data_IF_396963509632
#
_entry.id   IF_396963509632
#
_cell.length_a   1.000
_cell.length_b   1.000
_cell.length_c   1.000
_cell.angle_alpha   90.00
_cell.angle_beta   90.00
_cell.angle_gamma   90.00
#
_symmetry.space_group_name_H-M   'P 1'
#
loop_
_entity.id
_entity.type
_entity.pdbx_description
1 polymer ?
#
# COMPACT_ATOMS: atom_id res chain seq x y z
N UNK A 1 -57.36 -8.58 -3.14
CA UNK A 1 -56.47 -6.96 -3.47
C UNK A 1 -55.08 -7.30 -2.61
N UNK A 2 -54.61 -8.28 -3.28
CA UNK A 2 -53.38 -8.50 -2.72
C UNK A 2 -52.18 -7.49 -2.93
N UNK A 3 -51.78 -6.49 -1.84
CA UNK A 3 -50.51 -5.75 -1.95
C UNK A 3 -49.43 -6.51 -1.84
N UNK A 4 -48.17 -6.97 -2.62
CA UNK A 4 -47.20 -7.33 -2.89
C UNK A 4 -46.42 -6.63 -1.57
N UNK A 5 -46.17 -7.29 -0.67
CA UNK A 5 -45.13 -6.51 0.04
C UNK A 5 -43.96 -6.78 -0.23
N UNK A 6 -43.29 -5.28 -0.58
CA UNK A 6 -41.84 -4.43 -1.02
C UNK A 6 -41.21 -5.06 0.17
N UNK A 7 -39.58 -6.06 0.28
CA UNK A 7 -39.04 -6.31 0.78
C UNK A 7 -38.20 -5.04 0.96
N UNK A 8 -38.13 -4.09 1.39
CA UNK A 8 -37.38 -3.04 1.69
C UNK A 8 -35.58 -3.76 2.18
N UNK A 9 -35.16 -3.98 0.95
CA UNK A 9 -33.87 -4.27 0.75
C UNK A 9 -32.65 -2.78 1.63
N UNK A 10 -32.56 -3.53 2.10
CA UNK A 10 -31.56 -1.97 2.95
C UNK A 10 -30.44 -2.18 2.07
N UNK A 11 -30.33 -0.95 1.12
CA UNK A 11 -28.91 -0.31 0.10
C UNK A 11 -27.75 -0.92 0.56
N UNK A 12 -27.90 -0.42 1.90
CA UNK A 12 -26.32 -0.44 2.39
C UNK A 12 -25.73 -2.14 2.79
N UNK A 13 -26.50 -3.16 2.68
CA UNK A 13 -26.07 -4.78 2.44
C UNK A 13 -24.86 -4.54 1.76
N UNK A 14 -25.43 -3.81 0.70
CA UNK A 14 -23.66 -4.00 -0.39
C UNK A 14 -22.67 -3.88 0.53
N UNK A 15 -22.18 -2.82 1.28
CA UNK A 15 -20.97 -2.69 2.37
C UNK A 15 -20.67 -3.57 3.05
N UNK A 16 -21.57 -4.43 3.55
CA UNK A 16 -21.31 -5.84 4.39
C UNK A 16 -20.41 -6.43 3.32
N UNK A 17 -20.52 -6.79 2.58
CA UNK A 17 -19.82 -7.53 1.54
C UNK A 17 -18.51 -6.70 1.49
N UNK A 18 -18.03 -5.61 1.63
CA UNK A 18 -16.58 -5.17 1.13
C UNK A 18 -15.80 -5.87 3.00
N UNK A 19 -16.81 -5.71 4.10
CA UNK A 19 -16.02 -5.59 5.16
C UNK A 19 -15.59 -7.00 5.14
N UNK A 20 -16.54 -8.21 4.27
CA UNK A 20 -15.83 -9.40 4.40
C UNK A 20 -14.45 -9.97 3.60
N UNK A 21 -14.23 -9.43 2.83
CA UNK A 21 -13.44 -9.52 1.43
C UNK A 21 -12.06 -9.24 2.04
N UNK A 22 -11.78 -8.29 3.22
CA UNK A 22 -10.84 -8.15 3.64
C UNK A 22 -9.45 -9.44 4.15
N UNK A 23 -10.65 -10.44 4.71
CA UNK A 23 -10.01 -11.27 5.14
C UNK A 23 -9.85 -12.76 3.96
N UNK A 24 -9.50 -12.18 2.65
CA UNK A 24 -9.62 -13.37 1.47
C UNK A 24 -7.80 -13.53 1.73
N UNK A 25 -7.67 -14.63 2.04
CA UNK A 25 -6.36 -15.27 2.33
C UNK A 25 -5.76 -15.28 0.56
N UNK A 26 -4.98 -14.23 0.59
CA UNK A 26 -3.95 -13.65 -0.25
C UNK A 26 -3.03 -14.96 -0.06
N UNK A 27 -2.27 -15.73 -1.07
CA UNK A 27 -1.12 -16.18 -1.10
C UNK A 27 -0.05 -15.70 -0.57
N UNK A 28 0.83 -16.16 0.19
CA UNK A 28 1.66 -14.80 0.95
C UNK A 28 2.38 -14.62 -0.22
N UNK A 29 2.40 -13.48 -0.60
CA UNK A 29 3.74 -12.55 -1.78
C UNK A 29 4.76 -12.94 -1.35
N UNK A 30 5.61 -14.03 -1.65
CA UNK A 30 7.00 -14.25 -1.53
C UNK A 30 7.63 -13.17 -2.29
N UNK A 31 8.28 -12.43 -1.75
CA UNK A 31 9.25 -11.19 -2.45
C UNK A 31 10.26 -11.35 -1.61
N UNK A 32 11.62 -11.55 -2.68
CA UNK A 32 12.93 -11.74 -2.38
C UNK A 32 13.55 -10.86 -1.45
N UNK A 33 14.04 -11.07 -0.51
CA UNK A 33 14.96 -10.38 0.33
C UNK A 33 16.14 -8.76 -0.07
N UNK A 34 16.58 -9.02 -0.94
CA UNK A 34 17.14 -8.78 -2.07
C UNK A 34 16.85 -7.34 -2.58
N UNK A 35 15.29 -7.64 -2.99
CA UNK A 35 13.97 -6.30 -3.05
C UNK A 35 14.07 -5.81 -2.24
N UNK A 36 13.62 -6.06 -1.16
CA UNK A 36 13.32 -5.51 -0.02
C UNK A 36 14.80 -4.54 0.42
N UNK A 37 15.48 -4.70 0.60
CA UNK A 37 17.28 -4.23 1.06
C UNK A 37 17.67 -3.13 0.10
N UNK A 38 17.14 -3.72 -1.65
CA UNK A 38 17.62 -2.37 -1.97
C UNK A 38 16.60 -1.53 -2.51
N UNK A 39 15.46 -1.60 -1.94
CA UNK A 39 14.84 -0.45 -1.54
C UNK A 39 14.70 0.38 -0.60
N UNK A 40 15.03 -0.55 0.48
CA UNK A 40 15.67 0.18 2.00
C UNK A 40 16.60 0.75 2.17
N UNK A 41 17.91 0.78 0.98
CA UNK A 41 18.89 0.96 0.54
C UNK A 41 19.16 2.58 0.02
N UNK A 42 17.93 2.75 -1.24
CA UNK A 42 17.65 3.59 -1.85
C UNK A 42 16.99 4.90 -1.20
N UNK A 43 15.83 4.37 -0.43
CA UNK A 43 15.46 5.46 0.75
C UNK A 43 16.48 5.67 1.81
N UNK A 44 17.16 4.99 2.36
CA UNK A 44 18.20 5.32 3.73
C UNK A 44 19.13 6.67 2.71
N UNK A 45 19.57 5.83 1.76
CA UNK A 45 20.68 7.09 0.92
C UNK A 45 20.15 8.61 0.29
N UNK A 46 18.64 8.67 0.40
CA UNK A 46 17.66 9.73 -0.42
C UNK A 46 17.11 10.38 1.45
N UNK A 47 16.95 9.51 2.27
CA UNK A 47 16.26 10.37 3.22
C UNK A 47 14.87 9.84 3.34
N UNK A 48 14.44 11.05 2.55
CA UNK A 48 12.89 11.46 1.90
C UNK A 48 12.71 11.20 0.31
N UNK A 49 11.81 10.47 -0.05
CA UNK A 49 11.62 10.29 -1.44
C UNK A 49 10.30 10.54 -1.48
N UNK A 50 8.87 11.18 -2.42
CA UNK A 50 8.24 11.26 -2.79
C UNK A 50 7.81 9.77 -3.40
N UNK A 51 6.51 9.30 -3.41
CA UNK A 51 5.54 8.65 -4.03
C UNK A 51 6.47 8.31 -5.65
N UNK A 52 5.79 9.35 -6.58
CA UNK A 52 6.08 9.31 -7.77
C UNK A 52 7.53 9.29 -8.16
N UNK A 53 8.28 9.78 -7.13
CA UNK A 53 9.81 8.96 -7.23
C UNK A 53 10.11 7.95 -7.30
N UNK A 54 9.73 7.13 -5.82
CA UNK A 54 10.13 5.56 -5.78
C UNK A 54 9.24 5.01 -7.21
N UNK A 55 8.32 5.44 -7.38
CA UNK A 55 7.42 4.38 -8.81
C UNK A 55 8.50 4.67 -9.93
N UNK A 56 8.91 5.99 -10.37
CA UNK A 56 9.65 6.23 -11.06
C UNK A 56 11.56 5.37 -11.33
N UNK A 57 11.89 5.43 -10.06
CA UNK A 57 13.31 4.50 -9.49
C UNK A 57 12.82 3.19 -10.03
N UNK A 58 11.57 2.55 -9.05
CA UNK A 58 11.45 0.98 -9.08
C UNK A 58 10.96 0.44 -10.70
N UNK A 59 10.61 1.24 -11.59
CA UNK A 59 10.32 0.83 -13.02
C UNK A 59 11.74 1.11 -13.62
N UNK A 60 12.45 1.78 -13.32
CA UNK A 60 13.85 1.97 -13.63
C UNK A 60 14.57 0.41 -13.41
N UNK A 61 14.31 0.51 -11.55
CA UNK A 61 14.91 -1.05 -11.58
C UNK A 61 14.25 -2.46 -11.77
N UNK A 62 13.21 -1.99 -12.46
CA UNK A 62 13.02 -3.71 -13.18
C UNK A 62 11.90 -4.42 -11.70
N UNK A 63 11.51 -3.14 -10.67
CA UNK A 63 11.44 -3.66 -9.58
C UNK A 63 9.23 -4.10 -9.72
N UNK A 64 8.56 -4.94 -9.70
CA UNK A 64 7.62 -5.09 -9.85
C UNK A 64 6.03 -4.15 -8.85
N UNK A 65 4.73 -3.43 -9.18
CA UNK A 65 5.10 -2.60 -8.25
C UNK A 65 3.80 -3.33 -7.43
N UNK A 66 3.58 -4.77 -6.93
CA UNK A 66 3.46 -5.52 -6.56
C UNK A 66 4.52 -5.59 -4.72
N UNK A 67 5.49 -5.90 -5.51
CA UNK A 67 6.82 -6.23 -4.82
C UNK A 67 7.09 -4.71 -4.16
N UNK A 68 6.84 -3.43 -5.09
CA UNK A 68 7.31 -2.04 -4.21
C UNK A 68 6.46 -2.04 -3.21
N UNK A 69 5.06 -2.03 -3.30
CA UNK A 69 4.03 -2.48 -2.40
C UNK A 69 4.23 -2.92 -1.07
N UNK A 70 4.33 -3.93 -1.42
CA UNK A 70 4.94 -5.47 -0.24
C UNK A 70 6.03 -4.43 0.53
N UNK A 71 7.38 -4.22 0.22
CA UNK A 71 8.09 -4.18 0.43
C UNK A 71 8.10 -2.82 1.48
N UNK A 72 7.22 -1.85 0.89
CA UNK A 72 6.77 -0.82 1.75
C UNK A 72 6.41 -0.75 2.79
N UNK A 73 5.37 -1.67 2.44
CA UNK A 73 4.39 -1.86 4.08
C UNK A 73 5.30 -2.55 5.05
N UNK A 74 5.94 -3.44 4.43
CA UNK A 74 7.43 -4.21 5.50
C UNK A 74 8.01 -3.25 6.20
N UNK A 75 8.58 -2.43 5.22
CA UNK A 75 9.31 -1.21 6.33
C UNK A 75 8.61 -0.27 6.91
N UNK A 76 7.55 -0.15 6.82
CA UNK A 76 6.57 1.19 7.74
C UNK A 76 5.98 -0.39 8.45
N UNK A 77 5.38 -1.12 9.06
CA UNK A 77 5.28 -2.35 9.60
C UNK A 77 6.52 -2.19 11.24
N UNK A 78 8.14 -1.88 10.23
CA UNK A 78 9.00 -2.54 10.79
C UNK A 78 9.76 -1.10 11.40
N UNK A 79 8.48 -0.11 11.90
CA UNK A 79 9.16 1.38 11.32
C UNK A 79 10.38 2.05 11.27
N UNK A 80 10.34 1.40 10.04
CA UNK A 80 12.04 1.46 9.33
C UNK A 80 11.79 3.13 8.30
N UNK A 81 10.73 3.19 7.75
CA UNK A 81 10.21 4.26 7.14
C UNK A 81 8.94 5.04 7.47
N UNK A 82 8.55 6.33 7.82
CA UNK A 82 7.21 6.67 8.01
C UNK A 82 6.40 7.40 6.30
N UNK A 83 5.61 7.16 6.43
CA UNK A 83 4.57 8.08 5.61
C UNK A 83 3.62 8.97 5.65
N UNK A 84 3.79 10.20 4.90
CA UNK A 84 2.28 11.48 5.39
C UNK A 84 2.57 11.96 3.85
N UNK A 85 1.83 12.72 4.03
CA UNK A 85 1.09 13.55 2.81
C UNK A 85 2.28 14.85 2.85
N UNK A 86 2.71 15.67 2.47
CA UNK A 86 3.68 16.68 1.67
C UNK A 86 3.01 17.77 1.30
N UNK A 87 2.52 18.84 1.60
CA UNK A 87 1.43 19.60 0.20
C UNK A 87 2.92 20.29 -0.24
N UNK A 88 4.15 20.64 0.00
CA UNK A 88 4.80 21.28 -0.68
C UNK A 88 5.44 20.39 -1.97
N UNK A 89 5.20 19.14 -1.95
CA UNK A 89 5.34 18.69 -2.64
C UNK A 89 3.73 17.78 -3.71
N UNK A 90 2.61 18.43 -3.29
CA UNK A 90 1.11 17.62 -3.64
C UNK A 90 1.75 16.18 -3.30
N UNK A 91 2.10 15.20 -2.80
CA UNK A 91 2.62 13.86 -2.49
C UNK A 91 2.80 13.05 -1.26
N UNK A 92 2.82 11.72 -1.37
CA UNK A 92 2.99 11.12 -0.25
C UNK A 92 4.61 10.87 -0.32
N UNK A 93 5.02 11.45 0.87
CA UNK A 93 6.72 10.81 0.81
C UNK A 93 6.88 10.10 1.79
N UNK A 94 8.16 9.12 1.66
CA UNK A 94 8.36 8.30 2.24
C UNK A 94 9.96 8.39 3.01
N UNK A 95 9.93 8.49 4.31
CA UNK A 95 10.80 9.10 4.92
C UNK A 95 11.48 7.99 5.85
N UNK A 96 12.82 7.88 5.56
CA UNK A 96 13.56 6.92 6.50
C UNK A 96 13.97 7.40 7.62
N UNK A 97 13.90 6.80 8.80
CA UNK A 97 13.86 6.92 10.27
C UNK A 97 14.27 5.80 11.24
N UNK A 98 14.90 5.13 10.55
CA UNK A 98 15.81 4.05 11.47
C UNK A 98 17.08 4.43 11.12
N UNK A 99 18.23 4.81 12.39
CA UNK A 99 19.43 4.51 12.55
C UNK A 99 20.34 3.33 11.28
#
# INVERSE_FOLDING_TARGET
>A
MNRKKYIEKDITSFFKSYREISKSSKKPIRVDENIISKIKDFLRERGEVTKTELYKWSKKNQILPSYLYYSINQLIESNIIKKYFDSRYEDIVYKYVSE
#
